data_IF_770725999391
#
_entry.id   IF_770725999391
#
_cell.length_a   1.000
_cell.length_b   1.000
_cell.length_c   1.000
_cell.angle_alpha   90.00
_cell.angle_beta   90.00
_cell.angle_gamma   90.00
#
_symmetry.space_group_name_H-M   'P 1'
#
loop_
_entity.id
_entity.type
_entity.pdbx_description
1 polymer ?
#
# COMPACT_ATOMS: atom_id res chain seq x y z
N UNK A 1 2.25 -11.02 -38.88
CA UNK A 1 1.03 -11.66 -37.62
C UNK A 1 1.93 -12.36 -36.51
N UNK A 2 3.58 -12.56 -36.54
CA UNK A 2 4.27 -13.66 -36.16
C UNK A 2 5.04 -12.40 -34.76
N UNK A 3 5.38 -11.70 -35.46
CA UNK A 3 6.00 -10.55 -34.86
C UNK A 3 5.10 -9.33 -33.68
N UNK A 4 3.84 -9.53 -34.05
CA UNK A 4 2.62 -8.93 -33.36
C UNK A 4 2.06 -9.74 -32.17
N UNK A 5 2.04 -11.20 -32.38
CA UNK A 5 2.48 -11.90 -31.05
C UNK A 5 3.55 -11.92 -30.14
N UNK A 6 4.83 -11.92 -30.68
CA UNK A 6 5.81 -11.70 -29.90
C UNK A 6 5.70 -10.25 -28.83
N UNK A 7 5.37 -9.36 -29.51
CA UNK A 7 5.54 -7.86 -28.92
C UNK A 7 4.80 -8.00 -27.83
N UNK A 8 3.51 -8.54 -28.11
CA UNK A 8 2.34 -8.68 -26.65
C UNK A 8 2.78 -9.69 -25.80
N UNK A 9 3.40 -10.57 -25.81
CA UNK A 9 3.74 -11.28 -25.07
C UNK A 9 4.92 -11.23 -24.53
N UNK A 10 5.99 -10.35 -24.92
CA UNK A 10 6.91 -9.45 -24.09
C UNK A 10 6.55 -8.67 -23.27
N UNK A 11 5.51 -7.77 -23.13
CA UNK A 11 4.81 -7.17 -22.64
C UNK A 11 4.08 -7.30 -21.57
N UNK A 12 3.40 -8.79 -21.67
CA UNK A 12 3.10 -9.67 -20.54
C UNK A 12 4.03 -9.12 -19.98
N UNK A 13 4.96 -9.95 -19.86
CA UNK A 13 6.16 -10.66 -19.20
C UNK A 13 6.44 -9.58 -18.52
N UNK A 14 6.78 -8.65 -19.27
CA UNK A 14 6.89 -7.00 -18.73
C UNK A 14 6.46 -6.69 -17.40
N UNK A 15 4.86 -6.84 -17.42
CA UNK A 15 4.37 -6.54 -16.95
C UNK A 15 4.22 -7.36 -15.36
N UNK A 16 4.64 -8.66 -15.46
CA UNK A 16 4.67 -9.75 -14.15
C UNK A 16 6.04 -9.29 -13.77
N UNK A 17 6.90 -8.49 -14.02
CA UNK A 17 8.53 -8.61 -13.61
C UNK A 17 8.32 -7.18 -12.82
N UNK A 18 7.36 -6.03 -13.46
CA UNK A 18 7.68 -5.32 -13.02
C UNK A 18 6.40 -4.73 -11.61
N UNK A 19 5.37 -5.42 -11.56
CA UNK A 19 4.52 -5.21 -10.85
C UNK A 19 4.77 -5.69 -9.26
N UNK A 20 5.52 -6.17 -9.18
CA UNK A 20 5.97 -6.34 -7.01
C UNK A 20 6.64 -5.04 -7.05
N UNK A 21 8.03 -5.29 -8.01
CA UNK A 21 8.37 -3.70 -7.21
C UNK A 21 7.83 -2.64 -7.42
N UNK A 22 6.84 -2.08 -8.46
CA UNK A 22 6.20 -0.53 -9.18
C UNK A 22 5.69 -0.62 -7.58
N UNK A 23 4.49 -1.83 -7.15
CA UNK A 23 4.19 -1.66 -5.35
C UNK A 23 4.73 -1.76 -4.14
N UNK A 24 5.83 -1.90 -4.21
CA UNK A 24 6.73 -1.83 -2.75
C UNK A 24 7.12 -0.08 -3.17
N UNK A 25 7.55 0.20 -4.28
CA UNK A 25 8.10 1.42 -4.87
C UNK A 25 6.79 2.25 -4.42
N UNK A 26 6.29 2.19 -4.93
CA UNK A 26 4.82 3.47 -5.12
C UNK A 26 4.46 3.31 -3.62
N UNK A 27 4.22 1.92 -2.79
CA UNK A 27 3.36 2.20 -1.75
C UNK A 27 4.58 2.64 -0.14
N UNK A 28 6.24 2.98 -0.54
CA UNK A 28 6.92 3.36 -0.01
C UNK A 28 7.29 4.91 -0.13
N UNK A 29 7.07 5.01 -1.78
CA UNK A 29 6.94 6.66 -1.75
C UNK A 29 5.73 7.59 -1.16
N UNK A 30 4.64 6.59 -1.39
CA UNK A 30 2.91 7.37 -0.58
C UNK A 30 3.22 7.25 0.73
N UNK A 31 3.87 6.30 1.53
CA UNK A 31 4.11 6.69 2.86
C UNK A 31 4.90 7.74 3.08
N UNK A 32 5.93 8.17 2.66
CA UNK A 32 6.95 8.94 2.69
C UNK A 32 6.21 10.51 2.02
N UNK A 33 5.67 10.49 0.62
CA UNK A 33 4.64 11.73 0.70
C UNK A 33 3.48 12.01 1.62
N UNK A 34 2.71 11.29 2.23
CA UNK A 34 1.98 11.50 2.93
C UNK A 34 1.87 11.74 4.39
N UNK A 35 2.68 11.38 4.91
CA UNK A 35 3.52 11.64 6.34
C UNK A 35 4.54 12.87 6.33
N UNK A 36 4.81 13.42 5.36
CA UNK A 36 5.54 15.23 4.78
C UNK A 36 4.35 15.66 4.77
N UNK A 37 3.29 15.73 3.89
CA UNK A 37 2.27 16.49 3.74
C UNK A 37 1.01 16.48 5.09
N UNK A 38 0.88 15.49 5.56
CA UNK A 38 0.71 15.79 7.26
C UNK A 38 1.13 16.15 8.04
N UNK A 39 2.45 16.04 8.16
CA UNK A 39 3.24 17.00 9.02
C UNK A 39 3.15 18.63 8.63
N UNK A 40 3.03 18.93 7.71
CA UNK A 40 3.28 20.40 7.20
C UNK A 40 2.35 20.98 7.39
N UNK A 41 0.73 20.02 7.08
CA UNK A 41 -0.66 20.61 7.20
C UNK A 41 -1.13 20.52 8.61
N UNK A 42 -0.72 19.64 9.36
CA UNK A 42 -0.63 19.65 11.03
C UNK A 42 0.14 20.83 11.44
N UNK A 43 1.50 20.92 10.95
CA UNK A 43 1.88 21.99 11.76
C UNK A 43 1.62 23.27 11.90
N UNK A 44 0.57 23.79 10.48
CA UNK A 44 -0.38 25.26 10.67
C UNK A 44 -1.22 25.02 11.84
N UNK A 45 -1.66 24.36 12.35
CA UNK A 45 -2.48 24.33 13.24
C UNK A 45 -3.05 23.88 14.46
N UNK A 46 -2.18 22.79 14.51
CA UNK A 46 -1.64 21.72 15.39
C UNK A 46 0.24 21.35 15.89
N UNK A 47 0.40 21.42 16.92
CA UNK A 47 1.84 20.90 17.15
C UNK A 47 1.99 19.59 16.31
N UNK A 48 2.66 19.24 15.85
CA UNK A 48 3.38 18.03 14.52
C UNK A 48 3.21 17.07 15.87
N UNK A 49 3.61 17.22 17.19
CA UNK A 49 4.36 16.85 18.15
C UNK A 49 3.46 16.07 19.13
N UNK A 50 2.07 16.90 18.87
CA UNK A 50 1.23 16.36 20.08
C UNK A 50 0.78 14.76 20.01
N UNK A 51 -0.19 14.27 20.70
CA UNK A 51 -0.51 12.66 20.38
C UNK A 51 -1.85 12.63 19.47
N UNK A 52 -2.52 13.84 19.14
CA UNK A 52 -3.75 13.72 18.23
C UNK A 52 -2.95 13.39 17.00
N UNK A 53 -1.69 14.68 16.83
CA UNK A 53 -1.19 14.58 15.28
C UNK A 53 -0.33 13.36 15.20
N UNK A 54 0.30 13.14 15.80
CA UNK A 54 1.33 11.44 15.96
C UNK A 54 0.00 10.45 15.45
N UNK A 55 -1.03 10.23 15.87
CA UNK A 55 -1.93 9.42 15.55
C UNK A 55 -2.75 9.31 14.14
N UNK A 56 -3.18 11.06 13.75
CA UNK A 56 -3.62 10.90 12.85
C UNK A 56 -2.51 10.60 11.41
N UNK A 57 -1.38 11.55 11.66
CA UNK A 57 0.39 11.06 10.87
C UNK A 57 0.62 9.86 10.72
N UNK A 58 0.11 8.56 11.53
CA UNK A 58 0.68 7.27 11.58
C UNK A 58 -0.53 6.28 11.23
N UNK A 59 -1.41 7.15 11.18
CA UNK A 59 -2.76 6.34 10.83
C UNK A 59 -2.78 6.64 8.91
N UNK A 60 -2.86 7.60 9.07
CA UNK A 60 -3.11 8.08 7.39
C UNK A 60 -2.08 7.43 6.22
N UNK A 61 -0.70 7.84 7.01
CA UNK A 61 0.15 7.64 6.33
C UNK A 61 0.47 5.96 5.91
N UNK A 62 0.21 5.27 7.10
CA UNK A 62 0.31 3.71 7.17
C UNK A 62 -0.56 3.22 5.77
N UNK A 63 -2.12 3.49 6.44
CA UNK A 63 -3.44 3.05 5.44
C UNK A 63 -2.83 3.46 3.65
N UNK A 64 -2.66 4.91 3.39
CA UNK A 64 -2.57 4.93 2.06
C UNK A 64 -1.40 4.36 1.64
N UNK A 65 0.05 3.51 2.63
CA UNK A 65 0.84 2.82 1.83
C UNK A 65 0.07 1.97 1.85
N UNK A 66 -0.32 0.88 2.82
CA UNK A 66 -1.23 -0.08 2.35
C UNK A 66 -2.20 -0.38 1.01
N UNK A 67 -2.94 0.42 1.07
CA UNK A 67 -3.73 1.48 -0.02
C UNK A 67 -3.19 1.38 -1.28
N UNK A 68 -1.72 2.64 -1.34
CA UNK A 68 -0.96 1.69 -2.95
C UNK A 68 -0.40 0.67 -3.34
N UNK A 69 -0.24 -0.12 -2.08
CA UNK A 69 0.58 -1.47 -2.43
C UNK A 69 -0.44 -2.46 -3.16
N UNK A 70 -1.37 -2.25 -2.56
CA UNK A 70 -2.69 -3.61 -3.44
C UNK A 70 -3.29 -2.46 -4.33
N UNK A 71 -3.36 -1.33 -4.77
CA UNK A 71 -4.09 -0.34 -5.55
C UNK A 71 -3.29 -0.81 -7.03
N UNK A 72 -1.85 -0.35 -6.69
CA UNK A 72 -1.03 0.00 -7.64
C UNK A 72 -0.85 -1.86 -8.39
N UNK A 73 -0.56 -2.35 -7.71
CA UNK A 73 0.03 -4.07 -7.54
C UNK A 73 -0.62 -4.37 -8.41
N UNK A 74 -2.42 -4.05 -8.45
CA UNK A 74 -2.98 -4.92 -8.95
C UNK A 74 -4.08 -4.20 -10.43
N UNK A 75 -3.20 -2.83 -10.24
CA UNK A 75 -3.70 -2.49 -11.72
C UNK A 75 -2.48 -2.58 -12.99
N UNK A 76 -1.37 -2.89 -12.26
CA UNK A 76 0.21 -2.92 -13.09
C UNK A 76 -0.05 -4.27 -13.64
N UNK A 77 -0.68 -5.13 -12.91
CA UNK A 77 -0.71 -7.03 -13.04
C UNK A 77 -1.58 -6.51 -14.44
N UNK A 78 -1.07 -7.48 -15.11
CA UNK A 78 -1.31 -7.44 -16.77
C UNK A 78 -3.05 -8.57 -16.91
N UNK A 79 -3.48 -9.15 -15.98
CA UNK A 79 -4.50 -10.40 -15.98
C UNK A 79 -5.22 -10.39 -14.51
N UNK A 80 -6.33 -10.67 -14.23
CA UNK A 80 -6.69 -11.33 -12.54
C UNK A 80 -6.80 -9.90 -11.69
N UNK A 81 -6.79 -8.71 -11.87
CA UNK A 81 -6.69 -7.36 -10.87
C UNK A 81 -6.94 -7.96 -10.00
N UNK A 82 -8.78 -8.80 -9.76
CA UNK A 82 -9.22 -9.02 -8.72
C UNK A 82 -8.80 -10.00 -7.76
N UNK A 83 -7.77 -10.95 -8.44
CA UNK A 83 -7.46 -11.99 -7.25
C UNK A 83 -6.32 -11.67 -6.91
N UNK A 84 -5.38 -10.70 -7.86
CA UNK A 84 -4.19 -9.98 -7.39
C UNK A 84 -4.10 -9.59 -6.13
N UNK A 85 -5.27 -8.24 -6.30
CA UNK A 85 -6.12 -7.17 -5.11
C UNK A 85 -5.97 -8.20 -3.56
N UNK A 86 -6.61 -9.04 -3.70
CA UNK A 86 -6.41 -10.64 -2.54
C UNK A 86 -5.09 -11.10 -2.33
N UNK A 87 -4.43 -11.61 -3.03
CA UNK A 87 -2.69 -12.03 -2.82
C UNK A 87 -1.76 -11.22 -2.29
N UNK A 88 -2.14 -9.63 -2.83
CA UNK A 88 -1.39 -8.68 -2.36
C UNK A 88 -1.97 -8.10 -0.93
N UNK A 89 -3.37 -8.16 -0.28
CA UNK A 89 -3.50 -7.82 0.60
C UNK A 89 -3.40 -8.99 1.92
N UNK A 90 -3.20 -9.84 1.21
CA UNK A 90 -2.72 -11.55 2.21
C UNK A 90 -1.04 -11.49 2.18
N UNK A 91 -0.45 -10.75 1.55
CA UNK A 91 0.96 -10.65 1.30
C UNK A 91 1.44 -9.49 2.69
N UNK A 92 0.11 -8.42 2.49
CA UNK A 92 0.53 -7.48 3.01
C UNK A 92 -0.36 -7.75 4.89
N UNK A 93 -1.04 -8.47 4.90
CA UNK A 93 -1.24 -9.03 6.43
C UNK A 93 0.02 -9.18 6.87
N UNK A 94 0.35 -10.69 6.30
CA UNK A 94 1.49 -11.41 6.74
C UNK A 94 2.86 -10.69 6.39
N UNK A 95 3.23 -9.80 6.05
CA UNK A 95 4.19 -8.97 6.03
C UNK A 95 3.68 -7.92 7.34
N UNK A 96 2.57 -7.26 8.11
CA UNK A 96 2.54 -6.78 8.92
C UNK A 96 2.52 -7.31 10.05
N UNK A 97 1.68 -9.08 9.99
CA UNK A 97 2.22 -9.82 11.15
C UNK A 97 3.66 -9.67 11.65
N UNK A 98 4.45 -10.09 10.65
CA UNK A 98 6.03 -10.25 10.93
C UNK A 98 6.29 -8.82 11.52
N UNK A 99 5.71 -7.83 10.88
CA UNK A 99 6.65 -6.33 11.21
C UNK A 99 5.79 -5.82 13.41
N UNK A 100 4.73 -6.39 13.16
CA UNK A 100 3.97 -6.06 14.68
C UNK A 100 4.53 -6.90 15.41
N UNK A 101 5.01 -8.77 14.89
CA UNK A 101 5.70 -9.06 16.30
C UNK A 101 7.34 -8.42 16.85
N UNK A 102 7.77 -7.79 15.86
CA UNK A 102 9.39 -6.97 16.25
C UNK A 102 8.98 -5.93 17.17
N UNK A 103 7.71 -5.21 16.79
CA UNK A 103 7.06 -3.66 16.88
C UNK A 103 6.81 -4.17 18.65
N UNK A 104 6.15 -5.25 18.81
CA UNK A 104 5.77 -5.85 20.44
C UNK A 104 7.03 -5.84 20.94
N UNK A 105 8.00 -6.39 20.74
CA UNK A 105 9.22 -6.91 20.92
C UNK A 105 10.00 -5.67 21.89
N UNK A 106 10.12 -4.28 20.70
CA UNK A 106 10.68 -3.19 21.34
C UNK A 106 9.74 -2.48 21.85
N UNK A 107 8.69 -2.96 22.57
CA UNK A 107 7.08 -2.21 22.90
C UNK A 107 7.47 -0.46 22.04
N UNK A 108 7.26 -1.10 20.87
CA UNK A 108 6.93 0.46 19.78
C UNK A 108 5.76 0.57 19.67
N UNK A 109 4.21 1.05 20.11
CA UNK A 109 3.31 1.13 20.49
C UNK A 109 3.03 1.82 19.02
N UNK A 110 3.67 3.34 18.50
CA UNK A 110 3.33 3.84 16.88
C UNK A 110 3.45 2.79 16.03
N UNK A 111 4.45 1.89 15.91
CA UNK A 111 4.35 0.95 14.97
C UNK A 111 3.25 0.04 14.98
N UNK A 112 3.16 -0.67 16.13
CA UNK A 112 1.87 -1.60 16.29
C UNK A 112 0.64 -0.44 15.87
N UNK A 113 0.66 0.46 16.25
CA UNK A 113 -0.80 1.65 15.38
C UNK A 113 -0.32 1.85 13.73
N UNK A 114 0.51 1.43 13.50
CA UNK A 114 0.88 1.84 11.70
C UNK A 114 0.51 0.61 10.87
N UNK A 115 1.29 -0.86 11.74
CA UNK A 115 0.78 -1.56 11.28
C UNK A 115 -0.75 -2.57 11.20
N UNK A 116 -1.40 -1.94 11.94
CA UNK A 116 -2.84 -2.05 12.15
C UNK A 116 -3.77 -1.10 11.30
N UNK A 117 -3.08 0.45 10.95
CA UNK A 117 -3.37 1.37 9.64
C UNK A 117 -3.63 0.67 8.61
N UNK A 118 -1.85 -0.17 8.24
CA UNK A 118 -1.38 -0.89 6.89
C UNK A 118 -2.56 -1.92 6.67
N UNK A 119 -2.91 -3.04 7.11
CA UNK A 119 -3.73 -4.01 7.26
C UNK A 119 -4.84 -3.02 6.64
N UNK A 120 -5.84 -2.21 7.56
CA UNK A 120 -7.08 -1.48 7.15
C UNK A 120 -6.60 -1.18 6.04
N UNK A 121 -5.87 -0.37 5.33
CA UNK A 121 -5.16 0.18 3.90
C UNK A 121 -5.57 -1.06 2.63
N UNK A 122 -4.93 -2.11 3.08
CA UNK A 122 -5.09 -3.46 2.18
C UNK A 122 -6.50 -3.73 2.08
N UNK A 123 -6.96 -3.70 3.31
CA UNK A 123 -8.23 -4.62 3.11
C UNK A 123 -9.44 -3.73 2.52
N UNK A 124 -9.53 -2.09 2.60
CA UNK A 124 -10.28 -1.59 2.39
C UNK A 124 -10.14 -1.62 0.60
N UNK A 125 -8.57 -1.08 0.47
CA UNK A 125 -8.38 -0.96 -1.26
C UNK A 125 -8.77 -2.43 -1.83
N UNK A 126 -8.35 -3.51 -1.57
CA UNK A 126 -8.68 -5.03 -2.12
C UNK A 126 -9.84 -5.53 -2.27
N UNK A 127 -11.13 -4.58 -1.11
CA UNK A 127 -12.29 -4.64 -1.24
C UNK A 127 -12.65 -3.52 -2.31
N UNK A 128 -12.33 -2.45 -2.43
CA UNK A 128 -12.78 -1.24 -3.55
C UNK A 128 -12.20 -1.90 -4.62
N UNK A 129 -11.53 -2.75 -4.84
CA UNK A 129 -10.77 -3.42 -6.38
C UNK A 129 -11.70 -3.89 -6.59
N UNK A 130 -12.63 -5.06 -5.40
CA UNK A 130 -12.94 -6.47 -6.18
C UNK A 130 -14.64 -5.91 -6.62
N UNK A 131 -15.08 -4.79 -5.83
CA UNK A 131 -16.84 -4.09 -6.13
C UNK A 131 -16.62 -3.64 -7.25
N UNK A 132 -15.48 -3.12 -8.28
CA UNK A 132 -15.25 -2.30 -9.76
C UNK A 132 -15.34 -0.99 -9.21
N UNK A 133 -15.59 -0.06 -7.72
CA UNK A 133 -15.63 1.29 -7.59
C UNK A 133 -14.12 1.79 -8.04
N UNK A 134 -13.03 0.87 -8.43
CA UNK A 134 -11.63 1.55 -8.89
C UNK A 134 -11.68 1.48 -10.48
N UNK A 135 -13.06 0.96 -11.30
CA UNK A 135 -12.60 0.64 -12.12
C UNK A 135 -12.91 2.22 -13.12
N UNK A 136 -12.30 2.96 -13.16
CA UNK A 136 -12.53 4.92 -13.77
C UNK A 136 -12.14 4.41 -15.35
#
# INVERSE_FOLDING_TARGET
MEHENQSSQAMVILRWIAFLPSALVTAWLSWFVVALLNRITMAMWLDPNSFLSKVFIEFISHAVMGAAFVYVGAKIAPVHNKIIAYALAGIGLIAAGFMLSFAIMVANYWAIWGDVSLILGCGVTAYSVVTGETDL
#
